data_IF_680350786829
#
_entry.id   IF_680350786829
#
_cell.length_a   1.000
_cell.length_b   1.000
_cell.length_c   1.000
_cell.angle_alpha   90.00
_cell.angle_beta   90.00
_cell.angle_gamma   90.00
#
_symmetry.space_group_name_H-M   'P 1'
#
loop_
_entity.id
_entity.type
_entity.pdbx_description
1 polymer ?
#
# COMPACT_ATOMS: atom_id res chain seq x y z
N UNK A 1 -0.01 19.18 -7.35
CA UNK A 1 1.10 18.28 -6.55
C UNK A 1 1.26 19.28 -5.46
N UNK A 2 1.27 18.79 -4.34
CA UNK A 2 1.82 19.15 -2.95
C UNK A 2 3.10 19.16 -2.69
N UNK A 3 4.41 19.81 -2.67
CA UNK A 3 5.54 19.27 -2.11
C UNK A 3 5.55 19.34 -1.13
N UNK A 4 5.81 18.83 0.05
CA UNK A 4 6.35 18.37 1.75
C UNK A 4 7.84 18.09 1.81
N UNK A 5 8.16 18.89 2.89
CA UNK A 5 9.39 18.79 3.53
C UNK A 5 9.66 17.59 4.26
N UNK A 6 8.89 16.58 4.71
CA UNK A 6 9.16 15.58 5.76
C UNK A 6 7.57 14.92 6.31
N UNK A 7 7.96 14.63 7.51
CA UNK A 7 6.67 13.81 8.32
C UNK A 7 7.28 14.51 9.78
N UNK A 8 6.13 14.79 10.11
CA UNK A 8 6.03 15.04 11.53
C UNK A 8 5.45 13.98 12.34
N UNK A 9 5.94 13.42 13.90
CA UNK A 9 5.54 12.45 14.32
C UNK A 9 5.25 12.56 15.35
N UNK A 10 3.74 12.71 16.11
CA UNK A 10 3.04 12.78 17.67
C UNK A 10 2.78 11.68 17.99
N UNK A 11 3.35 11.47 19.20
CA UNK A 11 3.04 10.68 19.91
C UNK A 11 3.55 10.43 21.52
N UNK A 12 3.65 9.74 22.34
CA UNK A 12 3.80 9.88 23.63
C UNK A 12 4.56 10.79 24.67
N UNK A 13 3.68 12.45 24.09
CA UNK A 13 3.72 13.33 24.50
C UNK A 13 4.73 14.04 23.85
N UNK A 14 5.63 13.77 22.63
CA UNK A 14 6.14 14.08 22.13
C UNK A 14 5.93 14.51 20.35
N UNK A 15 6.59 15.46 19.93
CA UNK A 15 6.44 15.92 18.71
C UNK A 15 7.85 16.26 17.90
N UNK A 16 7.95 15.28 16.77
CA UNK A 16 9.21 15.62 16.00
C UNK A 16 8.79 15.60 14.52
N UNK A 17 10.11 16.49 13.92
CA UNK A 17 9.98 16.44 12.76
C UNK A 17 11.47 15.95 12.33
N UNK A 18 11.12 15.31 11.01
CA UNK A 18 11.97 14.32 10.40
C UNK A 18 11.79 14.74 8.48
N UNK A 19 12.59 15.18 7.96
CA UNK A 19 13.08 15.68 6.65
C UNK A 19 13.41 14.08 6.15
N UNK A 20 12.99 14.34 5.39
CA UNK A 20 13.19 12.98 3.83
C UNK A 20 14.24 13.17 3.61
N UNK A 21 15.01 11.98 3.82
CA UNK A 21 16.15 11.00 3.53
C UNK A 21 17.10 11.29 2.33
N UNK A 22 17.74 11.98 2.42
CA UNK A 22 18.80 12.11 1.13
C UNK A 22 19.09 10.56 0.39
N UNK A 23 18.98 10.68 -0.09
CA UNK A 23 19.58 9.49 -1.30
C UNK A 23 19.59 9.89 -2.51
N UNK A 24 20.72 8.84 -3.52
CA UNK A 24 21.04 9.40 -4.56
C UNK A 24 20.16 9.17 -5.52
N UNK A 25 19.31 8.18 -5.09
CA UNK A 25 17.94 7.67 -6.33
C UNK A 25 16.83 8.48 -5.64
N UNK A 26 16.45 9.16 -5.06
CA UNK A 26 14.96 10.23 -4.89
C UNK A 26 15.91 11.53 -4.35
N UNK A 27 14.72 12.54 -4.75
CA UNK A 27 14.84 13.82 -4.24
C UNK A 27 14.54 13.77 -2.67
N UNK A 28 15.42 14.78 -2.25
CA UNK A 28 14.98 14.88 -0.73
C UNK A 28 13.31 15.53 -0.29
N UNK A 29 12.82 14.95 -0.74
CA UNK A 29 11.58 15.45 -0.71
C UNK A 29 10.03 14.86 -1.13
N UNK A 30 8.75 15.35 -0.64
CA UNK A 30 7.72 14.25 -0.77
C UNK A 30 6.77 15.16 -1.59
N UNK A 31 5.85 14.50 -2.24
CA UNK A 31 4.58 14.96 -2.96
C UNK A 31 3.78 14.42 -2.63
N UNK A 32 2.39 15.17 -2.56
CA UNK A 32 1.43 14.83 -2.49
C UNK A 32 -0.14 14.86 -3.71
N UNK A 33 -0.77 14.54 -3.82
CA UNK A 33 -1.59 14.11 -4.44
C UNK A 33 -2.89 13.70 -4.64
N UNK A 34 -3.93 14.31 -5.17
CA UNK A 34 -5.38 13.40 -4.77
C UNK A 34 -5.03 12.04 -5.61
N UNK A 35 -6.09 11.29 -5.41
CA UNK A 35 -5.74 9.78 -5.86
C UNK A 35 -7.10 10.05 -7.11
N UNK A 36 -7.95 11.04 -7.12
CA UNK A 36 -8.63 10.87 -8.64
C UNK A 36 -7.55 11.19 -9.66
N UNK A 37 -6.73 12.53 -9.03
CA UNK A 37 -5.93 13.10 -10.30
C UNK A 37 -4.82 12.11 -10.59
N UNK A 38 -4.16 11.42 -9.49
CA UNK A 38 -2.59 10.43 -9.44
C UNK A 38 -3.06 9.46 -10.67
N UNK A 39 -4.25 8.71 -10.22
CA UNK A 39 -5.16 7.28 -11.33
C UNK A 39 -5.30 8.05 -12.12
N UNK A 40 -5.84 9.17 -12.47
CA UNK A 40 -6.38 9.67 -13.93
C UNK A 40 -5.10 9.80 -14.80
N UNK A 41 -4.14 10.45 -14.13
CA UNK A 41 -2.85 10.65 -14.79
C UNK A 41 -1.62 9.39 -15.04
N UNK A 42 -1.96 8.46 -14.75
CA UNK A 42 -1.52 7.30 -14.87
C UNK A 42 -2.53 6.22 -16.09
N UNK A 43 -3.62 6.43 -15.81
CA UNK A 43 -4.63 6.38 -16.99
C UNK A 43 -4.11 7.00 -18.23
N UNK A 44 -4.08 8.39 -18.25
CA UNK A 44 -3.84 9.20 -19.00
C UNK A 44 -2.66 8.80 -20.12
N UNK A 45 -1.29 8.30 -19.35
CA UNK A 45 -0.37 8.21 -19.84
C UNK A 45 -0.21 6.46 -20.36
N UNK A 46 -0.86 5.41 -19.79
CA UNK A 46 -1.07 4.48 -20.31
C UNK A 46 -1.29 4.61 -21.98
N UNK A 47 -2.85 5.13 -21.97
CA UNK A 47 -3.15 5.66 -23.48
C UNK A 47 -2.60 6.32 -24.37
N UNK A 48 -1.85 7.29 -23.57
CA UNK A 48 -0.48 7.85 -24.57
C UNK A 48 0.07 6.93 -25.03
N UNK A 49 0.54 6.05 -24.45
CA UNK A 49 1.12 4.83 -24.71
C UNK A 49 0.85 3.46 -25.79
N UNK A 50 -0.38 3.54 -25.98
CA UNK A 50 -0.81 2.68 -26.57
C UNK A 50 -1.77 1.72 -26.16
N UNK A 51 -2.46 1.85 -24.98
CA UNK A 51 -3.12 0.96 -23.98
C UNK A 51 -4.85 1.47 -24.21
N UNK A 52 -5.49 0.83 -24.24
CA UNK A 52 -7.02 0.95 -24.86
C UNK A 52 -7.42 0.72 -23.14
N UNK A 53 -8.57 1.90 -22.73
CA UNK A 53 -9.23 1.95 -21.43
C UNK A 53 -10.64 1.66 -22.04
N UNK A 54 -11.44 0.73 -21.31
CA UNK A 54 -12.89 -0.29 -21.28
C UNK A 54 -12.70 -0.05 -20.15
N UNK A 55 -14.04 1.30 -19.93
CA UNK A 55 -14.90 1.62 -18.44
C UNK A 55 -16.50 0.95 -18.41
N UNK A 56 -16.80 0.67 -17.41
CA UNK A 56 -17.88 0.31 -17.13
C UNK A 56 -17.53 -1.59 -17.16
N UNK A 57 -16.99 -1.93 -17.47
CA UNK A 57 -16.24 -3.50 -17.86
C UNK A 57 -15.76 -4.07 -16.94
N UNK A 58 -16.47 -5.10 -16.09
CA UNK A 58 -16.40 -5.64 -15.08
C UNK A 58 -15.84 -6.93 -15.26
N UNK A 59 -14.79 -7.12 -15.07
CA UNK A 59 -14.35 -8.68 -15.34
C UNK A 59 -15.09 -9.70 -14.16
N UNK A 60 -15.22 -10.74 -14.41
CA UNK A 60 -16.37 -11.61 -13.85
C UNK A 60 -15.27 -12.90 -13.60
N UNK A 61 -14.47 -13.61 -14.54
CA UNK A 61 -13.54 -15.02 -14.24
C UNK A 61 -12.51 -14.85 -15.48
N UNK A 62 -11.60 -15.68 -15.47
CA UNK A 62 -10.22 -15.69 -16.17
C UNK A 62 -11.27 -17.05 -16.95
N UNK A 63 -10.91 -16.95 -18.54
CA UNK A 63 -10.65 -17.73 -19.45
C UNK A 63 -9.34 -18.62 -19.34
N UNK A 64 -10.36 -20.17 -19.08
CA UNK A 64 -8.93 -20.83 -19.60
C UNK A 64 -8.80 -21.86 -20.71
N UNK A 65 -7.88 -22.25 -21.22
CA UNK A 65 -7.29 -23.28 -22.01
C UNK A 65 -7.77 -25.10 -21.32
N UNK A 66 -7.76 -25.99 -22.37
CA UNK A 66 -7.42 -27.26 -22.37
C UNK A 66 -6.30 -27.78 -21.10
N UNK A 67 -5.45 -26.88 -21.52
CA UNK A 67 -4.05 -27.28 -20.39
C UNK A 67 -4.57 -26.59 -18.91
N UNK A 68 -5.48 -25.77 -18.47
CA UNK A 68 -5.55 -24.62 -17.83
C UNK A 68 -5.04 -23.76 -18.02
N UNK A 69 -4.37 -23.02 -18.95
CA UNK A 69 -3.66 -21.92 -19.12
C UNK A 69 -4.46 -20.70 -19.43
N UNK A 70 -4.60 -19.29 -19.16
CA UNK A 70 -5.27 -18.96 -18.41
C UNK A 70 -5.32 -17.87 -19.76
N UNK A 71 -6.32 -17.99 -20.57
CA UNK A 71 -5.95 -17.48 -22.17
C UNK A 71 -6.98 -16.17 -22.21
N UNK A 72 -7.61 -15.36 -21.72
CA UNK A 72 -8.47 -14.40 -21.76
C UNK A 72 -8.77 -14.38 -20.41
N UNK A 73 -10.11 -13.03 -20.44
CA UNK A 73 -10.95 -12.91 -19.24
C UNK A 73 -12.55 -12.87 -19.77
N UNK A 74 -13.29 -13.15 -18.82
CA UNK A 74 -15.32 -12.96 -19.22
C UNK A 74 -15.51 -12.25 -18.17
N UNK A 75 -16.18 -11.07 -19.13
CA UNK A 75 -16.25 -9.54 -18.11
C UNK A 75 -17.95 -9.52 -18.43
N UNK A 76 -18.41 -8.11 -17.86
CA UNK A 76 -19.81 -8.51 -18.41
C UNK A 76 -20.05 -6.53 -18.30
N UNK A 77 -20.12 -6.10 -19.31
CA UNK A 77 -20.74 -4.35 -19.42
C UNK A 77 -21.98 -4.22 -19.28
N UNK A 78 -22.41 -2.86 -18.52
CA UNK A 78 -23.20 -1.88 -18.65
C UNK A 78 -24.27 -2.21 -16.91
N UNK A 79 -24.86 -2.13 -16.09
CA UNK A 79 -25.93 -2.31 -15.21
C UNK A 79 -27.25 -3.25 -16.16
N UNK A 80 -28.11 -3.40 -14.45
CA UNK A 80 -29.25 -3.96 -14.72
C UNK A 80 -29.74 -5.00 -15.95
N UNK A 81 -30.83 -4.08 -16.70
CA UNK A 81 -31.53 -4.73 -18.05
C UNK A 81 -30.42 -4.79 -19.22
N UNK A 82 -29.51 -3.78 -19.25
CA UNK A 82 -28.60 -3.52 -20.36
C UNK A 82 -27.16 -4.35 -19.97
N UNK A 83 -27.16 -5.56 -18.92
CA UNK A 83 -26.27 -6.64 -19.15
C UNK A 83 -25.51 -7.43 -20.26
N UNK A 84 -24.89 -6.91 -20.84
CA UNK A 84 -24.10 -7.77 -21.98
C UNK A 84 -22.54 -8.45 -21.36
N UNK A 85 -22.65 -9.97 -21.78
CA UNK A 85 -21.64 -10.44 -21.42
C UNK A 85 -20.34 -10.48 -22.86
N UNK A 86 -19.26 -10.01 -22.27
CA UNK A 86 -18.23 -9.62 -23.02
C UNK A 86 -16.62 -10.24 -22.74
N UNK A 87 -16.29 -11.73 -24.08
CA UNK A 87 -15.29 -12.22 -23.66
C UNK A 87 -14.04 -11.59 -24.56
N UNK A 88 -13.30 -11.35 -24.03
CA UNK A 88 -11.65 -11.43 -23.92
C UNK A 88 -10.89 -11.68 -24.00
N UNK A 89 -9.91 -12.49 -25.54
CA UNK A 89 -8.97 -13.74 -25.62
C UNK A 89 -7.76 -12.48 -25.32
N UNK A 90 -6.46 -13.14 -24.88
CA UNK A 90 -5.38 -12.85 -24.23
C UNK A 90 -4.41 -13.50 -24.60
N UNK A 91 -2.84 -13.17 -24.70
CA UNK A 91 -1.64 -14.43 -24.49
C UNK A 91 -1.24 -14.42 -23.45
N UNK A 92 -1.49 -13.58 -22.24
CA UNK A 92 -1.08 -13.22 -21.00
C UNK A 92 -2.59 -12.00 -19.96
N UNK A 93 -2.73 -12.46 -18.56
CA UNK A 93 -3.69 -11.58 -18.09
C UNK A 93 -3.15 -11.44 -17.28
N UNK A 94 -3.41 -9.88 -16.61
CA UNK A 94 -2.59 -9.01 -15.55
C UNK A 94 -3.87 -8.46 -14.33
N UNK A 95 -3.88 -9.18 -13.20
CA UNK A 95 -4.93 -8.97 -12.18
C UNK A 95 -4.09 -7.98 -11.46
N UNK A 96 -4.46 -6.39 -11.35
CA UNK A 96 -4.46 -5.41 -11.02
C UNK A 96 -5.81 -5.04 -10.43
N UNK A 97 -6.71 -5.98 -9.83
CA UNK A 97 -7.78 -5.80 -9.13
C UNK A 97 -7.74 -5.22 -7.87
N UNK A 98 -6.94 -4.94 -7.24
CA UNK A 98 -6.45 -4.27 -5.91
C UNK A 98 -7.24 -5.31 -4.85
N UNK A 99 -7.66 -4.91 -3.68
CA UNK A 99 -7.42 -5.93 -2.45
C UNK A 99 -8.67 -6.98 -2.87
N UNK A 100 -9.46 -6.63 -3.71
CA UNK A 100 -10.59 -7.69 -3.81
C UNK A 100 -9.96 -8.87 -4.85
N UNK A 101 -9.48 -8.43 -5.49
CA UNK A 101 -8.53 -9.65 -6.85
C UNK A 101 -9.71 -10.66 -7.11
N UNK A 102 -10.67 -10.57 -7.22
CA UNK A 102 -11.61 -11.91 -7.46
C UNK A 102 -10.86 -12.61 -8.43
N UNK A 103 -10.63 -12.44 -9.40
CA UNK A 103 -10.06 -13.26 -10.78
C UNK A 103 -9.62 -14.15 -9.90
N UNK A 104 -8.20 -13.68 -9.44
CA UNK A 104 -7.19 -14.43 -8.55
C UNK A 104 -7.49 -15.47 -8.12
N UNK A 105 -8.54 -14.81 -7.09
CA UNK A 105 -9.39 -15.51 -5.97
C UNK A 105 -10.38 -16.99 -6.44
N UNK A 106 -11.10 -16.55 -7.67
CA UNK A 106 -11.91 -17.46 -8.57
C UNK A 106 -10.88 -18.40 -8.87
N UNK A 107 -9.24 -18.45 -9.11
CA UNK A 107 -8.75 -19.17 -9.62
C UNK A 107 -7.77 -20.07 -8.49
N UNK A 108 -8.33 -20.13 -7.55
CA UNK A 108 -8.10 -20.59 -6.37
C UNK A 108 -6.80 -20.02 -5.58
N UNK A 109 -6.35 -19.10 -6.28
CA UNK A 109 -5.07 -18.52 -5.71
C UNK A 109 -5.67 -17.01 -3.99
N UNK A 110 -5.56 -18.16 -3.10
CA UNK A 110 -6.07 -17.19 -2.02
C UNK A 110 -5.34 -16.20 -1.39
N UNK A 111 -5.57 -15.28 -0.42
CA UNK A 111 -4.92 -14.94 0.70
C UNK A 111 -4.21 -15.65 1.79
N UNK A 112 -3.17 -15.54 2.39
CA UNK A 112 -2.82 -16.27 3.13
C UNK A 112 -3.24 -15.62 4.36
N UNK A 113 -4.01 -16.09 5.49
CA UNK A 113 -4.66 -15.71 6.63
C UNK A 113 -3.69 -15.69 7.84
N UNK A 114 -2.38 -16.18 7.69
CA UNK A 114 -0.90 -15.50 8.56
C UNK A 114 -0.19 -14.95 7.95
N UNK A 115 -0.47 -14.05 7.35
CA UNK A 115 0.18 -12.91 7.26
C UNK A 115 -0.28 -11.36 7.29
N UNK A 116 0.20 -10.55 7.44
CA UNK A 116 -0.42 -9.35 7.82
C UNK A 116 -1.56 -8.83 7.41
N UNK A 117 -2.42 -7.72 7.84
CA UNK A 117 -3.46 -7.19 6.86
C UNK A 117 -3.87 -6.02 7.67
N UNK A 118 -4.04 -4.64 6.99
CA UNK A 118 -4.22 -3.41 7.56
C UNK A 118 -5.78 -3.07 6.88
N UNK A 119 -6.12 -2.34 8.11
CA UNK A 119 -7.18 -1.64 7.43
C UNK A 119 -7.08 -0.09 7.65
N UNK A 120 -7.54 0.87 6.56
CA UNK A 120 -7.38 1.81 6.53
C UNK A 120 -8.83 3.07 6.48
N UNK A 121 -9.29 3.76 6.77
CA UNK A 121 -10.13 4.52 6.57
C UNK A 121 -9.68 6.07 6.56
N UNK A 122 -10.57 6.99 5.56
CA UNK A 122 -9.71 8.30 4.91
C UNK A 122 -11.30 9.00 4.28
N UNK A 123 -10.48 9.84 4.32
CA UNK A 123 -11.61 11.46 3.39
C UNK A 123 -10.79 12.55 3.44
N UNK A 124 -11.35 13.52 3.04
CA UNK A 124 -10.65 14.68 2.64
C UNK A 124 -11.23 16.02 3.24
N UNK A 125 -10.66 16.72 3.52
CA UNK A 125 -11.54 18.17 4.40
C UNK A 125 -10.96 19.32 3.88
N UNK A 126 -11.32 20.54 3.15
CA UNK A 126 -11.27 22.38 3.50
C UNK A 126 -10.43 22.57 4.89
N UNK A 127 -9.54 22.80 4.66
CA UNK A 127 -8.67 23.16 5.99
C UNK A 127 -7.77 24.21 5.90
N UNK A 128 -7.67 25.03 6.71
CA UNK A 128 -6.17 25.87 6.77
C UNK A 128 -4.93 25.15 6.59
N UNK A 129 -4.96 24.01 6.89
CA UNK A 129 -3.50 23.41 7.30
C UNK A 129 -3.12 22.29 5.78
N UNK A 130 -3.82 22.92 4.47
CA UNK A 130 -3.77 22.45 3.52
C UNK A 130 -2.86 22.62 2.74
N UNK A 131 -2.06 23.95 2.65
CA UNK A 131 -1.33 24.49 2.47
C UNK A 131 0.64 24.04 3.33
N UNK A 132 0.03 23.59 4.49
CA UNK A 132 2.36 23.24 5.35
C UNK A 132 2.22 22.03 4.46
N UNK A 133 3.81 22.33 4.42
CA UNK A 133 5.17 21.90 4.23
C UNK A 133 5.21 20.22 4.97
N UNK A 134 4.74 19.82 6.30
CA UNK A 134 4.64 19.35 7.00
C UNK A 134 3.74 18.12 6.70
N UNK A 135 3.56 16.84 6.78
CA UNK A 135 2.88 15.39 6.48
C UNK A 135 2.71 15.49 8.17
N UNK A 136 1.68 15.40 8.92
CA UNK A 136 1.71 14.09 10.11
C UNK A 136 1.13 13.19 10.30
N UNK A 137 1.83 12.07 11.38
CA UNK A 137 1.44 10.70 11.74
C UNK A 137 1.25 10.87 12.93
N UNK A 138 0.24 10.38 13.70
CA UNK A 138 -0.35 10.97 15.23
C UNK A 138 -0.37 8.69 15.51
N UNK A 139 0.70 8.70 16.44
CA UNK A 139 0.76 7.35 16.54
C UNK A 139 0.18 6.79 18.20
N UNK A 140 -0.82 7.72 18.17
CA UNK A 140 -1.58 7.22 19.57
C UNK A 140 -3.03 7.34 19.12
N UNK A 141 -3.38 6.29 18.50
CA UNK A 141 -4.95 5.70 18.07
C UNK A 141 -5.16 4.81 19.46
N UNK A 142 -5.71 5.24 19.93
CA UNK A 142 -6.54 5.13 21.36
C UNK A 142 -7.95 3.83 20.81
N UNK A 143 -8.15 2.65 20.97
CA UNK A 143 -9.23 1.59 21.28
C UNK A 143 -10.49 2.43 21.57
N UNK A 144 -10.69 3.16 22.80
CA UNK A 144 -11.80 3.50 23.26
C UNK A 144 -10.84 4.99 23.96
N UNK A 145 -11.41 5.61 24.97
CA UNK A 145 -11.33 6.69 25.60
C UNK A 145 -9.46 7.07 25.91
N UNK A 146 -8.61 7.82 25.14
CA UNK A 146 -7.79 8.91 25.70
C UNK A 146 -6.75 8.34 26.97
N UNK A 147 -5.60 7.36 26.79
CA UNK A 147 -5.07 7.40 27.98
C UNK A 147 -5.92 5.62 29.16
N UNK A 148 -6.92 5.74 28.73
CA UNK A 148 -8.21 4.83 29.49
C UNK A 148 -8.21 3.35 28.85
N UNK A 149 -7.83 3.44 27.46
CA UNK A 149 -7.76 2.10 27.01
C UNK A 149 -6.65 1.76 26.42
N UNK A 150 -6.50 0.67 25.30
CA UNK A 150 -5.17 -0.19 25.07
C UNK A 150 -5.12 0.88 23.47
N UNK A 151 -3.77 1.29 22.97
CA UNK A 151 -3.61 1.87 21.90
C UNK A 151 -3.23 0.33 20.71
N UNK A 152 -4.28 1.11 19.59
CA UNK A 152 -3.79 -0.03 18.69
C UNK A 152 -2.86 0.21 17.45
N UNK A 153 -2.36 -0.84 17.11
CA UNK A 153 -1.09 -0.76 16.12
C UNK A 153 -1.23 0.10 14.75
N UNK A 154 -0.64 1.04 14.89
CA UNK A 154 -1.41 1.98 13.73
C UNK A 154 -1.29 3.25 14.05
N UNK A 155 -1.80 4.36 12.93
CA UNK A 155 -1.66 5.67 13.09
C UNK A 155 -2.99 6.37 12.47
N UNK A 156 -3.01 8.14 12.65
CA UNK A 156 -3.53 8.51 12.46
C UNK A 156 -2.64 9.37 11.07
N UNK A 157 -3.22 10.19 10.16
CA UNK A 157 -2.53 11.08 9.18
C UNK A 157 -3.23 12.02 8.97
N UNK A 158 -2.75 13.39 8.83
CA UNK A 158 -3.25 14.98 8.25
C UNK A 158 -1.97 14.91 7.34
N UNK A 159 -2.55 14.84 5.79
CA UNK A 159 -1.22 15.09 4.58
C UNK A 159 -2.42 15.74 4.03
N UNK A 160 -1.61 17.48 4.04
CA UNK A 160 -1.33 18.28 3.16
C UNK A 160 -1.22 17.72 1.73
N UNK A 161 -2.94 18.47 0.98
CA UNK A 161 -2.80 18.23 -0.36
C UNK A 161 -2.10 19.22 -1.30
N UNK A 162 -2.38 20.85 -0.91
CA UNK A 162 -2.69 21.75 -1.70
C UNK A 162 -4.01 22.28 -1.80
N UNK A 163 -3.79 23.87 -2.12
CA UNK A 163 -5.10 24.41 -2.52
C UNK A 163 -6.04 24.15 -1.22
N UNK A 164 -5.76 24.18 0.01
CA UNK A 164 -6.77 24.60 0.94
C UNK A 164 -7.44 22.96 1.21
N UNK A 165 -6.50 21.80 0.93
CA UNK A 165 -7.32 20.94 1.16
C UNK A 165 -6.59 19.40 1.80
N UNK A 166 -7.04 19.30 2.83
CA UNK A 166 -6.33 17.53 3.65
C UNK A 166 -6.57 16.28 3.68
N UNK A 167 -5.99 15.60 3.18
CA UNK A 167 -5.97 14.35 3.61
C UNK A 167 -5.70 14.00 4.37
N UNK A 168 -7.16 13.27 5.47
CA UNK A 168 -7.50 12.91 6.83
C UNK A 168 -7.66 11.47 7.36
N UNK A 169 -6.43 10.60 8.00
CA UNK A 169 -7.15 9.26 7.54
C UNK A 169 -6.94 8.79 9.08
N UNK A 170 -7.02 7.14 9.14
CA UNK A 170 -5.93 6.34 9.92
C UNK A 170 -6.08 4.81 9.53
N UNK A 171 -5.09 4.45 10.36
CA UNK A 171 -5.10 2.96 10.00
C UNK A 171 -4.60 2.21 10.98
N UNK A 172 -4.99 1.00 10.72
CA UNK A 172 -4.34 -0.13 11.75
C UNK A 172 -4.13 -1.63 11.43
N UNK A 173 -3.05 -2.20 11.50
CA UNK A 173 -2.28 -3.40 11.21
C UNK A 173 -2.15 -4.11 12.03
N UNK A 174 -2.45 -5.72 11.92
CA UNK A 174 -2.34 -6.54 12.74
C UNK A 174 -1.30 -8.07 11.81
N UNK A 175 -1.30 -8.64 12.57
CA UNK A 175 -0.39 -10.08 12.21
C UNK A 175 -1.01 -10.89 11.91
N UNK A 176 -2.48 -10.68 11.40
CA UNK A 176 -3.64 -12.23 11.43
C UNK A 176 -4.98 -11.36 10.49
N UNK A 177 -5.34 -11.83 9.76
CA UNK A 177 -6.51 -11.37 8.52
C UNK A 177 -7.78 -10.22 10.55
N UNK A 178 -7.78 -11.36 11.76
CA UNK A 178 -8.76 -10.74 12.50
C UNK A 178 -8.12 -9.98 12.98
N UNK A 179 -7.59 -8.98 12.97
CA UNK A 179 -7.32 -7.48 13.28
C UNK A 179 -7.81 -6.64 12.84
N UNK A 180 -8.77 -6.95 11.32
CA UNK A 180 -9.51 -5.74 10.77
C UNK A 180 -10.96 -6.15 11.12
N UNK A 181 -11.13 -6.13 12.25
CA UNK A 181 -12.77 -5.96 12.73
C UNK A 181 -12.87 -4.89 14.11
N UNK A 182 -11.81 -4.14 14.03
CA UNK A 182 -12.49 -2.89 14.34
C UNK A 182 -13.45 -1.98 13.73
N UNK A 183 -13.88 -0.96 14.78
CA UNK A 183 -15.29 0.01 13.94
C UNK A 183 -14.48 0.80 13.56
N UNK A 184 -13.97 1.10 12.58
CA UNK A 184 -12.81 2.13 12.11
C UNK A 184 -13.57 3.23 12.25
N UNK A 185 -14.67 3.76 11.44
CA UNK A 185 -15.43 4.85 11.69
C UNK A 185 -15.48 5.58 13.39
N UNK A 186 -15.77 4.66 14.07
CA UNK A 186 -15.68 5.07 15.81
C UNK A 186 -14.25 5.81 15.89
N UNK A 187 -13.44 4.60 15.46
CA UNK A 187 -12.09 4.78 15.94
C UNK A 187 -11.64 6.31 14.96
N UNK A 188 -11.99 6.77 14.19
CA UNK A 188 -11.72 7.97 13.07
C UNK A 188 -12.63 9.22 13.96
N UNK A 189 -13.98 8.73 13.98
CA UNK A 189 -14.50 9.92 14.65
C UNK A 189 -13.91 10.07 16.68
N UNK A 190 -13.92 9.55 17.31
CA UNK A 190 -13.12 9.35 18.43
C UNK A 190 -11.97 10.63 18.01
N UNK A 191 -11.12 9.63 17.68
CA UNK A 191 -9.83 10.61 16.95
C UNK A 191 -9.92 11.96 16.54
N UNK A 192 -10.67 12.24 15.64
CA UNK A 192 -11.15 13.46 15.29
C UNK A 192 -11.34 14.69 16.23
N UNK A 193 -11.89 13.97 16.81
CA UNK A 193 -12.79 14.50 18.69
C UNK A 193 -11.44 15.19 19.36
N UNK A 194 -10.55 14.64 19.65
CA UNK A 194 -9.64 15.02 19.99
C UNK A 194 -8.43 15.88 18.79
N UNK A 195 -8.99 16.14 17.77
CA UNK A 195 -7.92 17.13 17.09
C UNK A 195 -8.52 18.47 17.42
N UNK A 196 -7.65 20.14 17.19
CA UNK A 196 -7.66 21.19 17.33
C UNK A 196 -9.02 21.61 16.51
N UNK A 197 -9.85 22.38 17.16
CA UNK A 197 -11.09 22.65 16.40
C UNK A 197 -10.85 23.45 15.02
N UNK A 198 -9.84 24.64 15.11
CA UNK A 198 -9.44 25.43 14.49
C UNK A 198 -8.92 24.61 12.98
N UNK A 199 -9.04 23.39 13.18
CA UNK A 199 -8.05 22.88 12.12
C UNK A 199 -9.02 22.09 10.98
N UNK A 200 -10.00 22.99 11.32
CA UNK A 200 -11.77 22.71 10.88
C UNK A 200 -11.91 21.46 10.13
N UNK A 201 -11.72 20.70 10.64
CA UNK A 201 -12.06 18.76 10.31
C UNK A 201 -13.70 18.61 10.74
N UNK A 202 -14.93 19.39 10.05
CA UNK A 202 -15.96 19.26 10.03
C UNK A 202 -16.80 18.80 9.47
N UNK A 203 -17.66 18.49 9.73
CA UNK A 203 -18.85 17.59 8.53
C UNK A 203 -18.86 18.84 7.40
N UNK A 204 -19.11 20.17 7.77
CA UNK A 204 -19.35 21.12 6.74
C UNK A 204 -18.23 21.14 5.90
N UNK A 205 -17.14 21.22 6.38
CA UNK A 205 -15.68 21.21 5.49
C UNK A 205 -15.21 19.77 4.92
N UNK A 206 -16.08 18.72 5.30
CA UNK A 206 -15.79 17.36 4.76
C UNK A 206 -15.81 16.99 2.96
N UNK A 207 -14.93 16.77 2.10
CA UNK A 207 -14.99 16.60 0.90
C UNK A 207 -15.33 15.02 0.58
N UNK A 208 -16.51 14.29 0.38
CA UNK A 208 -16.79 13.42 0.09
C UNK A 208 -17.25 12.59 1.06
N UNK A 209 -16.98 10.90 0.89
CA UNK A 209 -17.59 10.23 2.49
C UNK A 209 -15.93 9.35 2.79
N UNK A 210 -16.55 9.30 4.05
CA UNK A 210 -15.19 8.51 4.84
C UNK A 210 -15.52 6.81 4.01
N UNK A 211 -13.99 6.48 3.58
CA UNK A 211 -13.89 5.33 3.09
C UNK A 211 -12.69 4.28 2.96
N UNK A 212 -13.27 3.00 3.61
CA UNK A 212 -12.38 2.22 4.25
C UNK A 212 -12.34 1.03 2.97
N UNK A 213 -10.62 0.91 3.19
CA UNK A 213 -10.37 -0.61 2.63
C UNK A 213 -8.99 -1.55 3.27
N UNK A 214 -9.31 -2.23 2.54
CA UNK A 214 -8.33 -3.39 3.91
C UNK A 214 -6.91 -3.58 2.91
N UNK A 215 -6.04 -3.66 3.26
CA UNK A 215 -4.63 -3.90 2.73
C UNK A 215 -3.76 -5.01 3.23
N UNK A 216 -3.61 -5.48 1.70
CA UNK A 216 -3.03 -6.90 2.10
C UNK A 216 -1.60 -6.60 1.80
N UNK A 217 -0.69 -7.33 2.84
CA UNK A 217 0.48 -6.62 3.39
C UNK A 217 1.31 -7.93 3.29
N UNK A 218 2.76 -7.86 3.03
CA UNK A 218 3.83 -8.71 3.04
C UNK A 218 3.66 -9.85 2.40
N UNK A 219 3.54 -9.85 1.42
CA UNK A 219 3.31 -10.73 -0.49
C UNK A 219 1.66 -11.59 0.07
N UNK A 220 1.39 -11.80 0.67
CA UNK A 220 0.11 -12.06 0.93
C UNK A 220 -0.90 -13.50 0.19
N UNK A 221 -0.40 -13.21 -0.98
CA UNK A 221 -1.48 -13.93 -2.04
C UNK A 221 -0.19 -14.59 -2.71
N UNK A 222 -0.17 -15.48 -3.14
CA UNK A 222 1.11 -16.21 -4.03
C UNK A 222 0.04 -17.36 -4.80
N UNK A 223 1.09 -17.66 -6.05
CA UNK A 223 1.81 -17.22 -6.62
C UNK A 223 1.60 -15.70 -7.75
N UNK A 224 2.56 -14.93 -7.70
CA UNK A 224 2.35 -14.15 -8.45
C UNK A 224 2.33 -14.08 -10.36
N UNK A 225 2.74 -15.25 -10.60
CA UNK A 225 2.48 -15.66 -11.89
C UNK A 225 2.09 -16.98 -12.46
N UNK A 226 1.09 -17.64 -12.50
CA UNK A 226 0.85 -18.95 -12.45
C UNK A 226 0.18 -19.23 -14.04
N UNK A 227 0.69 -19.55 -14.78
CA UNK A 227 0.04 -20.62 -16.32
C UNK A 227 -0.97 -19.40 -17.33
N UNK A 228 -0.13 -18.26 -17.55
CA UNK A 228 -0.95 -16.92 -18.25
C UNK A 228 -1.11 -16.57 -17.52
N UNK A 229 -1.62 -15.72 -16.26
CA UNK A 229 -1.61 -14.91 -15.24
C UNK A 229 -0.81 -14.59 -14.58
N UNK A 230 -0.56 -13.33 -14.42
CA UNK A 230 -0.06 -12.34 -13.25
C UNK A 230 -0.53 -11.25 -12.38
N UNK A 231 0.03 -11.61 -11.28
CA UNK A 231 -0.75 -10.68 -10.27
C UNK A 231 0.16 -9.90 -9.70
N UNK A 232 0.01 -8.34 -9.60
CA UNK A 232 0.53 -7.07 -9.30
C UNK A 232 -0.47 -6.34 -8.61
N UNK A 233 0.59 -5.64 -7.56
CA UNK A 233 0.09 -4.86 -6.30
C UNK A 233 -0.93 -5.04 -5.06
N UNK A 234 -1.82 -4.54 -5.21
CA UNK A 234 -2.44 -5.05 -3.70
C UNK A 234 -3.49 -6.19 -3.88
N UNK A 235 -3.81 -7.09 -5.24
CA UNK A 235 -3.90 -8.00 -5.74
C UNK A 235 -3.38 -9.24 -5.15
N UNK A 236 -1.91 -9.04 -5.05
CA UNK A 236 -0.53 -9.98 -5.02
C UNK A 236 -0.72 -9.41 -3.51
N UNK A 237 -0.81 -9.14 -2.87
CA UNK A 237 -0.63 -8.66 -1.67
C UNK A 237 0.78 -7.97 -1.15
N UNK A 238 0.95 -7.06 -1.75
CA UNK A 238 2.20 -6.16 -2.10
C UNK A 238 2.12 -4.67 -1.25
N UNK A 239 1.30 -4.69 -0.53
CA UNK A 239 1.58 -3.35 0.76
C UNK A 239 2.72 -3.16 1.31
N UNK A 240 3.22 -2.31 1.67
CA UNK A 240 4.36 -2.60 3.22
C UNK A 240 3.72 -2.77 4.18
N UNK A 241 4.05 -3.79 5.21
CA UNK A 241 3.46 -3.87 6.35
C UNK A 241 4.31 -3.04 7.10
N UNK A 242 5.24 -2.14 7.04
CA UNK A 242 5.64 -1.04 7.98
C UNK A 242 4.46 0.23 7.83
N UNK A 243 4.25 0.74 7.20
CA UNK A 243 3.16 1.67 7.01
C UNK A 243 2.09 1.87 6.00
N UNK A 244 1.95 0.94 5.34
CA UNK A 244 0.82 0.52 4.80
C UNK A 244 0.62 0.91 3.56
N UNK A 245 2.02 1.51 2.58
CA UNK A 245 2.09 2.00 1.58
C UNK A 245 1.82 0.86 0.65
N UNK A 246 1.28 1.47 -0.79
CA UNK A 246 0.90 0.26 -1.94
C UNK A 246 0.99 0.95 -3.48
N UNK A 247 1.18 2.17 -3.22
CA UNK A 247 1.20 2.83 -4.74
C UNK A 247 2.48 2.64 -5.33
N UNK A 248 3.93 2.82 -4.62
CA UNK A 248 5.48 2.44 -4.93
C UNK A 248 5.59 0.94 -5.39
N UNK A 249 4.89 0.17 -4.17
CA UNK A 249 5.46 -1.63 -4.25
C UNK A 249 4.18 -2.21 -5.78
N UNK A 250 2.86 -1.56 -6.53
CA UNK A 250 2.26 -1.70 -7.13
C UNK A 250 3.13 -1.34 -8.91
N UNK A 251 3.51 0.09 -8.63
CA UNK A 251 4.37 0.86 -9.66
C UNK A 251 5.00 -0.43 -10.11
N UNK A 252 6.31 -0.71 -9.45
CA UNK A 252 7.65 -1.63 -9.69
C UNK A 252 6.94 -2.81 -9.80
N UNK A 253 6.03 -3.50 -9.30
CA UNK A 253 5.48 -4.69 -9.80
C UNK A 253 5.10 -4.62 -10.74
N UNK A 254 4.31 -3.80 -11.40
CA UNK A 254 3.94 -2.99 -12.77
C UNK A 254 5.12 -3.20 -13.61
N UNK A 255 5.73 -2.37 -13.28
CA UNK A 255 7.34 -2.44 -14.25
C UNK A 255 7.97 -3.77 -14.53
N UNK A 256 8.26 -4.57 -13.17
CA UNK A 256 8.78 -5.75 -13.03
C UNK A 256 7.80 -6.58 -14.16
N UNK A 257 6.63 -7.01 -13.91
CA UNK A 257 5.87 -7.70 -14.70
C UNK A 257 5.89 -7.29 -16.18
N UNK A 258 5.79 -6.01 -16.93
CA UNK A 258 5.79 -5.58 -17.85
C UNK A 258 7.20 -5.94 -18.45
N UNK A 259 7.98 -5.62 -17.84
CA UNK A 259 9.63 -6.37 -18.53
C UNK A 259 9.67 -7.36 -19.03
N UNK A 260 9.20 -8.60 -18.13
CA UNK A 260 8.40 -9.92 -18.22
C UNK A 260 8.36 -10.49 -18.85
N UNK A 261 6.59 -9.60 -19.62
CA UNK A 261 5.80 -10.07 -20.25
C UNK A 261 6.44 -9.22 -21.63
N UNK A 262 7.05 -8.42 -22.12
CA UNK A 262 7.30 -7.89 -23.29
C UNK A 262 8.54 -9.02 -23.93
N UNK A 263 9.39 -9.52 -22.74
CA UNK A 263 10.20 -10.80 -23.41
C UNK A 263 8.97 -12.08 -23.48
N UNK A 264 8.08 -12.33 -22.79
CA UNK A 264 7.13 -13.25 -23.36
C UNK A 264 6.16 -12.96 -24.45
N UNK A 265 6.18 -12.36 -24.72
CA UNK A 265 5.01 -12.10 -25.94
C UNK A 265 6.14 -12.22 -26.87
N UNK A 266 7.03 -12.33 -27.00
CA UNK A 266 8.06 -12.47 -28.39
C UNK A 266 8.28 -13.70 -28.66
N UNK A 267 8.28 -14.84 -27.57
CA UNK A 267 7.73 -16.14 -27.82
C UNK A 267 6.82 -16.31 -28.67
N UNK A 268 6.81 -18.05 -29.24
CA UNK A 268 5.62 -18.28 -30.15
C UNK A 268 5.44 -19.51 -29.40
N UNK A 269 6.21 -19.87 -28.75
CA UNK A 269 5.59 -21.69 -27.96
C UNK A 269 5.52 -21.26 -26.13
N UNK A 270 4.66 -22.49 -25.67
CA UNK A 270 4.26 -21.84 -24.22
C UNK A 270 4.95 -21.83 -23.41
N UNK A 271 6.18 -22.97 -23.31
CA UNK A 271 7.31 -23.15 -22.72
C UNK A 271 7.98 -22.02 -22.74
N UNK A 272 8.47 -21.18 -23.63
CA UNK A 272 9.08 -20.29 -23.91
C UNK A 272 8.70 -19.37 -23.08
N UNK A 273 7.31 -18.69 -23.40
CA UNK A 273 6.54 -17.91 -22.28
C UNK A 273 6.27 -17.76 -21.27
N UNK A 274 6.41 -19.09 -20.32
CA UNK A 274 6.53 -19.48 -19.07
C UNK A 274 8.07 -19.46 -18.44
N UNK A 275 9.03 -19.76 -18.97
CA UNK A 275 10.70 -19.62 -19.20
C UNK A 275 10.75 -17.55 -18.82
N UNK A 276 10.34 -17.21 -19.39
CA UNK A 276 9.98 -15.94 -19.73
C UNK A 276 9.44 -15.13 -18.84
N UNK A 277 8.59 -15.69 -18.13
CA UNK A 277 7.99 -14.99 -17.14
C UNK A 277 8.30 -15.38 -15.58
N UNK A 278 9.24 -16.10 -15.24
CA UNK A 278 9.84 -17.31 -14.11
C UNK A 278 10.47 -16.02 -13.46
N UNK A 279 11.29 -14.99 -13.85
CA UNK A 279 11.66 -14.69 -13.17
C UNK A 279 11.03 -13.18 -12.55
N UNK A 280 9.77 -12.74 -13.16
CA UNK A 280 9.03 -11.82 -12.32
C UNK A 280 8.56 -12.34 -11.18
N UNK A 281 7.96 -13.11 -10.36
CA UNK A 281 8.13 -13.80 -8.94
C UNK A 281 9.54 -13.49 -8.11
N UNK A 282 10.38 -13.94 -8.88
CA UNK A 282 11.82 -14.28 -8.26
C UNK A 282 12.09 -13.05 -7.94
N UNK A 283 12.33 -11.63 -8.92
CA UNK A 283 12.35 -9.82 -8.61
C UNK A 283 11.18 -9.54 -7.44
N UNK A 284 10.28 -10.24 -7.53
CA UNK A 284 9.37 -9.79 -6.50
C UNK A 284 10.11 -9.56 -5.01
N UNK A 285 9.89 -11.24 -5.38
CA UNK A 285 10.56 -11.95 -3.89
C UNK A 285 12.20 -11.50 -2.92
N UNK A 286 13.16 -10.84 -4.57
CA UNK A 286 14.33 -10.32 -4.09
C UNK A 286 14.00 -8.87 -3.20
N UNK A 287 13.20 -7.87 -3.76
CA UNK A 287 13.04 -6.48 -3.77
C UNK A 287 12.10 -6.44 -2.70
N UNK A 288 11.40 -7.61 -2.11
CA UNK A 288 10.74 -7.41 -1.03
C UNK A 288 10.27 -8.47 0.28
N UNK A 289 11.03 -9.50 -0.38
CA UNK A 289 10.56 -10.79 1.10
C UNK A 289 11.10 -10.38 1.76
N UNK A 290 12.97 -10.25 2.00
CA UNK A 290 13.52 -10.29 3.14
C UNK A 290 13.16 -8.62 4.09
N UNK A 291 12.88 -7.55 3.16
CA UNK A 291 12.35 -6.40 4.15
C UNK A 291 10.90 -6.36 4.24
N UNK A 292 9.68 -7.05 3.75
CA UNK A 292 8.68 -7.29 4.24
C UNK A 292 8.67 -8.61 5.36
N UNK A 293 9.68 -9.36 5.71
CA UNK A 293 9.78 -10.45 6.71
C UNK A 293 10.02 -9.51 8.16
N UNK A 294 11.20 -8.65 7.80
CA UNK A 294 11.49 -7.54 9.06
C UNK A 294 10.14 -6.62 9.16
N UNK A 295 9.10 -6.41 8.35
CA UNK A 295 7.88 -6.20 8.59
C UNK A 295 6.97 -6.40 9.28
N UNK A 296 6.77 -7.82 8.88
CA UNK A 296 6.44 -8.67 9.63
C UNK A 296 6.48 -9.08 11.00
N UNK A 297 7.57 -8.92 11.27
CA UNK A 297 8.36 -8.94 13.10
C UNK A 297 7.74 -7.48 13.11
N UNK A 298 7.95 -6.92 13.15
CA UNK A 298 7.96 -5.45 13.29
C UNK A 298 5.89 -5.20 13.53
N UNK A 299 5.60 -5.30 13.43
CA UNK A 299 3.96 -5.89 13.04
C UNK A 299 3.58 -6.54 14.61
N UNK A 300 4.01 -7.92 14.89
CA UNK A 300 3.71 -8.59 15.70
C UNK A 300 4.33 -7.54 17.15
N UNK A 301 5.47 -6.71 17.13
CA UNK A 301 5.83 -6.27 17.92
C UNK A 301 5.14 -4.55 18.48
N UNK A 302 4.75 -4.04 17.22
CA UNK A 302 3.87 -3.11 17.73
C UNK A 302 2.29 -3.26 17.96
N UNK A 303 1.84 -4.61 17.84
CA UNK A 303 0.56 -5.08 18.55
C UNK A 303 0.40 -5.50 20.03
N UNK A 304 1.73 -5.36 20.03
CA UNK A 304 1.68 -5.52 21.67
C UNK A 304 1.82 -3.71 22.33
N UNK A 305 0.29 -3.60 22.84
CA UNK A 305 0.13 -2.07 23.43
C UNK A 305 1.40 -1.66 24.24
N UNK A 306 2.07 -2.60 25.07
CA UNK A 306 2.76 -1.66 25.89
C UNK A 306 4.13 -1.42 25.15
N UNK A 307 4.89 -2.32 24.15
CA UNK A 307 5.77 -1.87 23.37
C UNK A 307 5.75 -1.19 22.69
N UNK A 308 4.30 -0.64 22.19
CA UNK A 308 3.67 0.47 21.31
C UNK A 308 3.91 1.81 22.29
N UNK A 309 3.25 1.69 23.66
CA UNK A 309 3.61 2.96 24.44
C UNK A 309 5.49 3.35 24.70
N UNK A 310 6.05 1.91 24.78
CA UNK A 310 7.51 2.24 25.06
C UNK A 310 8.15 2.78 24.02
N UNK A 311 7.83 2.21 22.67
CA UNK A 311 7.95 3.11 21.54
C UNK A 311 8.04 4.59 21.81
N UNK A 312 6.71 5.03 21.65
CA UNK A 312 6.16 6.67 21.52
C UNK A 312 6.88 7.15 22.83
N UNK A 313 6.92 6.48 24.25
CA UNK A 313 7.40 7.69 25.45
C UNK A 313 8.81 7.63 24.96
N UNK A 314 9.68 6.24 24.67
CA UNK A 314 10.88 6.25 25.44
C UNK A 314 11.79 6.30 23.60
N UNK A 315 11.28 5.68 22.57
CA UNK A 315 11.92 6.02 21.60
C UNK A 315 11.65 7.12 20.56
N UNK A 316 10.85 7.76 20.25
CA UNK A 316 10.73 9.26 19.74
C UNK A 316 11.75 9.99 19.86
N UNK A 317 12.01 10.37 21.59
CA UNK A 317 12.88 11.49 22.04
C UNK A 317 14.46 11.54 21.39
N UNK A 318 14.60 9.93 20.66
CA UNK A 318 16.34 9.35 20.47
C UNK A 318 16.27 9.76 19.10
N UNK A 319 17.03 10.58 18.62
CA UNK A 319 17.00 11.30 17.36
C UNK A 319 17.95 10.21 16.18
N UNK A 320 18.62 9.85 16.65
CA UNK A 320 19.56 8.67 16.07
C UNK A 320 18.54 7.52 15.70
N UNK A 321 17.96 7.10 16.66
CA UNK A 321 17.19 5.75 16.03
C UNK A 321 16.01 5.94 15.77
N UNK A 322 15.69 7.52 15.73
CA UNK A 322 14.27 7.98 14.74
C UNK A 322 15.05 8.09 13.39
N UNK A 323 15.92 8.18 13.32
CA UNK A 323 16.31 8.30 11.96
C UNK A 323 16.35 7.16 10.95
N UNK A 324 16.83 6.10 12.05
CA UNK A 324 16.97 4.69 11.13
C UNK A 324 15.31 3.80 11.01
N UNK A 325 14.63 4.39 12.13
CA UNK A 325 13.05 4.12 11.74
C UNK A 325 12.37 4.62 10.73
N UNK A 326 12.67 5.86 10.75
CA UNK A 326 12.34 6.79 9.16
C UNK A 326 12.80 5.90 8.18
N UNK A 327 13.98 5.95 7.81
CA UNK A 327 14.64 4.97 6.56
C UNK A 327 13.86 4.13 6.19
N UNK A 328 13.25 3.02 7.50
CA UNK A 328 12.99 2.09 7.78
C UNK A 328 11.72 1.75 7.05
N UNK A 329 10.99 2.48 7.48
CA UNK A 329 9.27 2.90 7.38
C UNK A 329 8.97 3.61 6.08
N UNK A 330 9.98 4.54 5.71
CA UNK A 330 9.74 4.66 4.77
C UNK A 330 10.25 4.35 3.04
N UNK A 331 10.31 2.92 3.35
CA UNK A 331 11.85 2.41 2.55
C UNK A 331 12.81 3.19 1.73
N UNK A 332 13.26 4.13 2.93
CA UNK A 332 13.97 5.37 2.81
C UNK A 332 15.62 4.92 2.78
N UNK A 333 15.70 3.66 2.46
CA UNK A 333 17.36 3.28 2.35
C UNK A 333 17.78 2.86 1.17
N UNK A 334 18.90 2.85 0.96
CA UNK A 334 20.00 2.59 -0.08
C UNK A 334 20.23 0.99 -0.39
N UNK A 335 19.78 -0.13 -1.27
CA UNK A 335 19.97 -1.42 -1.25
C UNK A 335 21.62 -1.81 -1.64
N UNK A 336 22.22 -1.18 -2.35
CA UNK A 336 23.47 -0.70 -2.38
C UNK A 336 24.53 0.16 -2.06
N UNK A 337 25.30 0.00 -1.06
CA UNK A 337 26.22 1.25 -1.30
C UNK A 337 25.62 1.91 0.30
N UNK A 338 25.32 3.32 0.12
CA UNK A 338 24.42 4.09 1.02
C UNK A 338 25.65 3.84 2.43
N UNK A 339 24.93 4.96 3.56
CA UNK A 339 25.73 5.22 5.00
C UNK A 339 25.02 3.67 5.59
N UNK A 340 25.96 3.98 7.44
CA UNK A 340 25.39 2.36 8.11
C UNK A 340 24.07 2.26 8.46
N UNK A 341 23.08 2.77 8.50
CA UNK A 341 21.83 2.68 8.85
C UNK A 341 21.34 1.73 7.60
N UNK A 342 21.61 2.45 6.48
CA UNK A 342 21.00 1.67 4.96
C UNK A 342 21.66 0.07 5.00
N UNK A 343 23.19 -0.33 5.18
CA UNK A 343 23.94 -0.85 5.38
C UNK A 343 23.40 -2.41 6.42
N UNK A 344 22.89 -1.47 7.66
CA UNK A 344 22.18 -2.14 8.84
C UNK A 344 20.78 -2.76 8.30
N UNK A 345 20.01 -1.64 8.10
CA UNK A 345 18.31 -2.36 7.24
C UNK A 345 19.16 -3.76 5.97
N UNK A 346 19.56 -3.19 5.13
CA UNK A 346 19.91 -3.98 4.08
C UNK A 346 20.11 -5.89 4.94
N UNK A 347 21.21 -5.20 5.87
CA UNK A 347 21.88 -6.50 6.32
C UNK A 347 20.97 -7.81 6.92
N UNK A 348 20.15 -6.89 7.81
CA UNK A 348 19.09 -7.36 8.74
C UNK A 348 17.88 -8.09 7.46
N UNK A 349 17.31 -6.99 6.72
CA UNK A 349 16.91 -7.80 5.35
C UNK A 349 17.02 -9.26 5.30
N UNK A 350 18.44 -9.55 5.00
CA UNK A 350 19.08 -10.51 4.14
C UNK A 350 19.07 -11.56 5.45
N UNK A 351 19.45 -11.39 6.55
CA UNK A 351 19.25 -12.49 7.62
C UNK A 351 18.49 -13.01 7.86
N UNK A 352 16.76 -12.43 7.69
CA UNK A 352 15.83 -13.24 7.82
C UNK A 352 15.27 -13.95 6.50
N UNK A 353 14.91 -15.10 6.92
CA UNK A 353 14.22 -16.11 5.60
C UNK A 353 13.71 -15.24 5.10
N UNK A 354 13.47 -15.16 3.48
CA UNK A 354 12.36 -14.73 2.83
C UNK A 354 11.60 -15.55 2.57
N UNK A 355 10.34 -14.76 2.81
CA UNK A 355 8.90 -15.82 2.88
C UNK A 355 8.41 -16.22 1.36
#
# INVERSE_FOLDING_TARGET
>A
WARNRGLTVIGGGHTIHMEWPDQASLPGYGMTRARMDLDHALVQRAQSAGARLEEELTVTEALQDCAHRVCGVRARRGRGKTLEEVTIHAKLVVDAGGVSAKVATRLGIEKNPKRPMGVAARTYFHSPRGNEEWMESHLELWAGDPGHSDLLPGYGWIFPMGDGVVNVGLGSVGSTASATNLPYRQVFEQWMANLPEEWGFTPENQIGELRSAALPMSLNRQPHYTNGFVIVGDAGGMVSPFNGEGIAPAMKAGRYAAEAMAQALARTHRAGIARAMSPYPQRIRDEYGGYYQLGRIFVRLIENPRIMRLCTTYGLPIPRLMTLVHKLLSDGFERQGGDFDDRLITTLSKLVPSA
#
